data_IF_876470321110
#
_entry.id   IF_876470321110
#
_cell.length_a   1.000
_cell.length_b   1.000
_cell.length_c   1.000
_cell.angle_alpha   90.00
_cell.angle_beta   90.00
_cell.angle_gamma   90.00
#
_symmetry.space_group_name_H-M   'P 1'
#
loop_
_entity.id
_entity.type
_entity.pdbx_description
1 polymer ?
#
# COMPACT_ATOMS: atom_id res chain seq x y z
N UNK A 1 -40.17 -60.80 -34.60
CA UNK A 1 -40.77 -60.23 -32.97
C UNK A 1 -38.98 -59.50 -33.02
N UNK A 2 -39.39 -57.85 -33.16
CA UNK A 2 -37.82 -57.49 -32.79
C UNK A 2 -38.05 -56.57 -31.97
N UNK A 3 -38.23 -56.26 -30.73
CA UNK A 3 -38.66 -55.35 -29.67
C UNK A 3 -37.69 -54.38 -29.62
N UNK A 4 -37.77 -52.84 -29.85
CA UNK A 4 -36.95 -51.51 -29.91
C UNK A 4 -37.12 -51.48 -28.68
N UNK A 5 -35.84 -51.18 -28.23
CA UNK A 5 -35.68 -50.43 -26.97
C UNK A 5 -35.54 -49.02 -27.23
N UNK A 6 -36.51 -47.78 -26.98
CA UNK A 6 -36.16 -46.33 -27.03
C UNK A 6 -35.51 -45.61 -25.64
N UNK A 7 -34.10 -45.73 -25.85
CA UNK A 7 -33.26 -45.33 -24.88
C UNK A 7 -33.56 -43.71 -25.13
N UNK A 8 -34.47 -43.43 -23.79
CA UNK A 8 -34.62 -41.87 -23.83
C UNK A 8 -33.26 -41.13 -23.13
N UNK A 9 -32.30 -40.46 -23.58
CA UNK A 9 -31.21 -39.42 -23.51
C UNK A 9 -31.44 -38.43 -23.03
N UNK A 10 -31.84 -38.32 -21.43
CA UNK A 10 -31.76 -36.95 -20.58
C UNK A 10 -30.73 -35.83 -20.63
N UNK A 11 -30.82 -35.38 -21.37
CA UNK A 11 -29.80 -34.03 -21.65
C UNK A 11 -29.91 -33.12 -20.69
N UNK A 12 -29.38 -33.72 -19.22
CA UNK A 12 -29.30 -32.77 -17.94
C UNK A 12 -28.27 -31.52 -18.53
N UNK A 13 -28.94 -29.95 -18.71
CA UNK A 13 -28.32 -29.17 -18.64
C UNK A 13 -28.07 -28.33 -17.49
N UNK A 14 -26.55 -28.60 -17.15
CA UNK A 14 -26.14 -28.00 -15.57
C UNK A 14 -25.88 -26.61 -15.93
N UNK A 15 -26.71 -26.04 -15.47
CA UNK A 15 -27.11 -24.50 -15.83
C UNK A 15 -26.05 -24.23 -14.56
N UNK A 16 -24.12 -24.20 -14.88
CA UNK A 16 -23.30 -23.16 -14.16
C UNK A 16 -23.13 -21.97 -14.29
N UNK A 17 -24.64 -21.67 -13.04
CA UNK A 17 -24.06 -20.18 -13.18
C UNK A 17 -23.35 -19.85 -11.96
N UNK A 18 -21.82 -19.61 -12.48
CA UNK A 18 -20.89 -18.47 -12.39
C UNK A 18 -21.27 -17.36 -11.97
N UNK A 19 -21.64 -17.52 -9.91
CA UNK A 19 -21.32 -16.86 -9.13
C UNK A 19 -19.95 -15.73 -9.45
N UNK A 20 -20.05 -15.15 -10.19
CA UNK A 20 -18.25 -14.20 -10.30
C UNK A 20 -18.16 -13.48 -8.69
N UNK A 21 -17.59 -14.70 -7.46
CA UNK A 21 -16.70 -13.85 -6.83
C UNK A 21 -15.83 -13.19 -7.16
N UNK A 22 -16.02 -12.02 -7.17
CA UNK A 22 -14.69 -10.85 -7.40
C UNK A 22 -13.96 -10.76 -6.46
N UNK A 23 -13.57 -12.03 -5.63
CA UNK A 23 -12.19 -11.47 -4.85
C UNK A 23 -11.16 -11.08 -5.42
N UNK A 24 -11.76 -9.49 -5.07
CA UNK A 24 -10.71 -8.32 -4.52
C UNK A 24 -9.40 -8.64 -3.87
N UNK A 25 -8.84 -9.23 -4.41
CA UNK A 25 -7.28 -9.89 -3.95
C UNK A 25 -6.71 -8.48 -4.08
N UNK A 26 -7.04 -7.80 -2.25
CA UNK A 26 -6.12 -6.85 -2.11
C UNK A 26 -4.47 -7.02 -2.94
N UNK A 27 -3.73 -6.06 -3.54
CA UNK A 27 -2.46 -6.32 -4.11
C UNK A 27 -1.38 -6.03 -2.76
N UNK A 28 -0.60 -7.55 -2.95
CA UNK A 28 -0.01 -7.51 -1.47
C UNK A 28 1.48 -7.05 -2.21
N UNK A 29 2.00 -6.23 -1.35
CA UNK A 29 3.16 -5.77 -1.58
C UNK A 29 4.62 -6.97 -1.71
N UNK A 30 5.19 -6.74 -2.46
CA UNK A 30 6.44 -7.87 -2.70
C UNK A 30 7.82 -6.92 -2.58
N UNK A 31 8.47 -7.75 -1.68
CA UNK A 31 9.88 -7.01 -1.59
C UNK A 31 10.95 -6.50 -2.25
N UNK A 32 10.54 -6.77 -3.76
CA UNK A 32 11.16 -5.40 -4.90
C UNK A 32 10.28 -4.56 -4.77
N UNK A 33 9.41 -4.43 -4.82
CA UNK A 33 8.32 -3.09 -4.72
C UNK A 33 9.11 -2.10 -3.17
N UNK A 34 10.21 -2.61 -2.47
CA UNK A 34 10.22 -1.79 -0.94
C UNK A 34 11.71 -1.41 -1.41
N UNK A 35 12.42 -2.20 -2.31
CA UNK A 35 14.00 -1.81 -2.04
C UNK A 35 13.72 -0.09 -2.51
N UNK A 36 13.28 0.10 -3.68
CA UNK A 36 12.94 1.41 -4.07
C UNK A 36 12.33 2.87 -3.73
N UNK A 37 11.50 2.40 -2.29
CA UNK A 37 10.89 3.55 -1.21
C UNK A 37 11.38 4.36 -1.05
N UNK A 38 11.07 5.37 -1.24
CA UNK A 38 11.55 7.35 -0.88
C UNK A 38 10.80 7.73 0.94
N UNK A 39 11.15 8.32 1.28
CA UNK A 39 10.83 8.77 2.72
C UNK A 39 11.04 10.03 2.48
N UNK A 40 9.28 10.75 2.73
CA UNK A 40 9.45 12.15 2.85
C UNK A 40 8.83 12.51 3.66
N UNK A 41 9.55 13.95 4.93
CA UNK A 41 9.19 14.30 5.97
C UNK A 41 8.49 15.68 4.82
N UNK A 42 7.68 16.26 5.45
CA UNK A 42 6.53 17.53 4.96
C UNK A 42 6.19 18.30 6.02
N UNK A 43 6.30 19.60 5.95
CA UNK A 43 6.05 20.61 6.75
C UNK A 43 5.54 21.97 6.60
N UNK A 44 4.92 22.63 6.65
CA UNK A 44 4.26 23.79 6.42
C UNK A 44 3.58 23.85 4.91
N UNK A 45 3.16 22.62 4.34
CA UNK A 45 2.73 21.87 2.75
C UNK A 45 3.87 21.74 2.15
N UNK A 46 5.37 21.92 2.69
CA UNK A 46 6.48 21.63 2.02
C UNK A 46 7.67 20.58 2.14
N UNK A 47 8.27 19.92 1.16
CA UNK A 47 8.91 18.79 1.38
C UNK A 47 10.18 19.78 2.33
N UNK A 48 10.64 19.12 3.70
CA UNK A 48 11.53 19.33 4.54
C UNK A 48 12.71 18.52 4.33
N UNK A 49 12.36 17.20 4.42
CA UNK A 49 13.98 16.00 4.43
C UNK A 49 13.42 14.64 3.76
N UNK A 50 14.36 14.29 2.82
CA UNK A 50 14.46 13.18 2.09
C UNK A 50 15.28 12.08 2.39
N UNK A 51 14.45 10.92 2.66
CA UNK A 51 16.05 9.59 2.92
C UNK A 51 15.32 8.45 1.55
N UNK A 52 16.09 7.94 1.10
CA UNK A 52 15.98 6.92 0.49
C UNK A 52 16.28 5.36 1.37
N UNK A 53 15.99 4.04 0.55
CA UNK A 53 15.45 2.72 0.84
C UNK A 53 17.48 2.60 1.94
N UNK A 54 18.15 2.87 1.27
CA UNK A 54 19.79 2.95 0.84
C UNK A 54 20.71 3.85 2.03
N UNK A 55 19.78 4.82 2.79
CA UNK A 55 19.97 5.35 3.91
C UNK A 55 19.76 5.00 5.55
N UNK A 56 18.90 3.68 5.35
CA UNK A 56 18.65 3.47 6.44
C UNK A 56 19.47 2.09 6.82
N UNK A 57 19.85 1.71 8.14
CA UNK A 57 20.35 0.66 9.20
C UNK A 57 19.71 -0.26 8.85
N UNK A 58 20.41 -1.33 8.49
CA UNK A 58 20.25 -2.69 8.62
C UNK A 58 18.62 -3.09 9.37
N UNK A 59 18.72 -2.67 11.02
CA UNK A 59 17.53 -2.79 11.28
C UNK A 59 16.76 -2.05 11.15
N UNK A 60 16.84 -0.50 10.75
CA UNK A 60 15.61 0.38 10.42
C UNK A 60 15.11 -0.65 8.41
N UNK A 61 15.73 -0.85 8.01
CA UNK A 61 15.65 -1.87 6.98
C UNK A 61 14.38 -3.01 7.26
N UNK A 62 14.54 -3.85 8.06
CA UNK A 62 14.39 -4.98 8.75
C UNK A 62 12.87 -4.60 9.31
N UNK A 63 12.59 -3.57 10.30
CA UNK A 63 11.60 -3.06 10.19
C UNK A 63 10.74 -2.26 9.51
N UNK A 64 11.06 -1.85 9.17
CA UNK A 64 10.10 -1.07 7.59
C UNK A 64 9.94 -1.69 6.38
N UNK A 65 10.51 -3.22 6.18
CA UNK A 65 10.21 -3.93 5.07
C UNK A 65 8.97 -5.12 5.90
N UNK A 66 8.96 -5.18 6.95
CA UNK A 66 7.87 -5.95 7.67
C UNK A 66 6.91 -5.26 8.28
N UNK A 67 7.02 -3.89 8.32
CA UNK A 67 5.96 -2.81 8.17
C UNK A 67 5.49 -2.91 6.81
N UNK A 68 6.13 -2.71 6.41
CA UNK A 68 5.30 -2.19 4.65
C UNK A 68 4.54 -3.46 3.89
N UNK A 69 5.25 -4.89 4.34
CA UNK A 69 4.87 -6.17 3.95
C UNK A 69 3.37 -6.64 4.71
N UNK A 70 3.44 -6.47 5.86
CA UNK A 70 1.93 -6.60 6.56
C UNK A 70 1.06 -5.61 7.01
N UNK A 71 1.64 -4.61 6.31
CA UNK A 71 0.42 -3.16 6.16
C UNK A 71 -1.06 -3.82 5.62
N UNK A 72 -1.97 -3.94 6.12
CA UNK A 72 -3.18 -4.07 6.34
C UNK A 72 -3.43 -2.86 4.98
N UNK A 73 -3.81 -3.24 4.05
CA UNK A 73 -4.63 -2.35 2.74
C UNK A 73 -6.01 -1.94 3.24
N UNK A 74 -6.43 -2.72 3.99
CA UNK A 74 -7.90 -3.15 4.53
C UNK A 74 -8.34 -1.68 4.81
N UNK A 75 -9.30 -1.20 4.67
CA UNK A 75 -9.67 0.35 5.66
C UNK A 75 -10.92 0.84 4.32
N UNK A 76 -11.34 2.07 4.91
CA UNK A 76 -12.73 3.13 4.36
C UNK A 76 -11.93 2.96 2.85
N UNK A 77 -13.07 2.40 2.05
CA UNK A 77 -12.44 3.85 0.74
C UNK A 77 -12.87 5.36 0.86
N UNK A 78 -12.13 6.12 1.05
CA UNK A 78 -12.67 7.81 0.91
C UNK A 78 -11.53 8.63 -0.35
N UNK A 79 -12.26 9.79 -0.41
CA UNK A 79 -11.77 10.51 -1.12
C UNK A 79 -11.32 11.68 -0.29
N UNK A 80 -10.40 11.84 0.87
CA UNK A 80 -9.83 12.70 1.69
C UNK A 80 -9.06 13.92 1.17
N UNK A 81 -9.36 15.03 1.37
CA UNK A 81 -7.95 15.52 1.16
C UNK A 81 -7.29 15.86 2.58
N UNK A 82 -6.16 15.61 2.82
CA UNK A 82 -5.02 15.66 3.92
C UNK A 82 -3.85 16.14 3.01
N UNK A 83 -3.24 17.01 4.33
CA UNK A 83 -1.83 17.26 4.69
C UNK A 83 -1.31 16.52 5.33
N UNK A 84 0.04 15.68 3.95
CA UNK A 84 0.47 14.76 4.95
C UNK A 84 1.85 15.29 5.66
N UNK A 85 2.29 14.10 6.72
CA UNK A 85 3.24 14.77 7.45
C UNK A 85 4.38 13.56 7.10
N UNK A 86 4.52 12.63 6.98
CA UNK A 86 5.23 11.68 6.77
C UNK A 86 4.39 10.69 5.37
N UNK A 87 5.45 10.73 4.07
CA UNK A 87 4.88 10.46 2.71
C UNK A 87 6.44 9.07 2.29
N UNK A 88 5.03 7.69 2.27
CA UNK A 88 6.60 6.76 2.09
C UNK A 88 5.82 6.46 0.52
N UNK A 89 6.58 6.75 -0.46
CA UNK A 89 6.46 6.86 -1.85
C UNK A 89 6.93 5.61 -2.32
N UNK A 90 6.65 4.80 -3.25
CA UNK A 90 6.94 3.86 -4.20
C UNK A 90 6.83 3.57 -5.64
N UNK A 91 6.69 2.73 -6.45
CA UNK A 91 6.60 3.06 -8.13
C UNK A 91 4.58 2.49 -7.88
N UNK A 92 4.54 1.80 -6.88
CA UNK A 92 2.94 1.24 -7.08
C UNK A 92 2.10 1.28 -5.92
N UNK A 93 2.36 2.32 -5.41
CA UNK A 93 1.82 2.56 -3.53
C UNK A 93 2.44 4.01 -3.10
N UNK A 94 1.78 4.51 -2.52
CA UNK A 94 2.17 5.71 -1.60
C UNK A 94 1.03 5.58 0.00
N UNK A 95 1.72 5.44 1.09
CA UNK A 95 1.30 5.69 2.64
C UNK A 95 1.58 6.78 2.74
N UNK A 96 0.90 7.46 3.58
CA UNK A 96 0.48 9.06 3.94
C UNK A 96 0.19 8.82 5.65
N UNK A 97 1.13 8.91 6.71
CA UNK A 97 0.81 8.92 7.96
C UNK A 97 0.90 10.17 8.21
N UNK A 98 -0.44 10.37 8.85
CA UNK A 98 -0.71 12.20 9.06
C UNK A 98 -1.44 12.19 10.73
N UNK A 99 -1.77 12.50 11.23
CA UNK A 99 -2.29 12.85 12.69
C UNK A 99 -2.13 11.59 12.99
N UNK A 100 -3.34 11.10 13.42
CA UNK A 100 -4.02 9.14 13.48
C UNK A 100 -4.97 8.22 12.69
N UNK A 101 -4.21 9.13 11.60
CA UNK A 101 -4.51 8.40 10.15
C UNK A 101 -3.46 7.45 9.05
N UNK A 102 -3.36 6.74 8.78
CA UNK A 102 -2.81 6.09 7.64
C UNK A 102 -3.66 5.88 6.72
N UNK A 103 -3.46 6.53 5.24
CA UNK A 103 -3.39 7.30 3.70
C UNK A 103 -2.87 6.21 2.88
N UNK A 104 -3.79 5.45 2.41
CA UNK A 104 -3.10 4.32 1.31
C UNK A 104 -3.12 4.70 -0.04
N UNK A 105 -2.46 5.00 -0.94
CA UNK A 105 -2.92 5.12 -2.00
C UNK A 105 -2.09 4.07 -3.18
N UNK A 106 -3.00 2.89 -3.33
CA UNK A 106 -1.95 2.29 -4.62
C UNK A 106 -2.98 1.51 -5.66
N UNK A 107 -2.24 1.72 -7.09
CA UNK A 107 -2.67 1.28 -8.15
C UNK A 107 -3.48 -0.33 -7.79
N UNK A 108 -4.56 -0.23 -8.51
CA UNK A 108 -5.35 -1.79 -7.79
C UNK A 108 -5.32 -2.32 -9.45
N UNK A 109 -4.95 -1.39 -10.49
CA UNK A 109 -5.01 -2.00 -11.96
C UNK A 109 -3.87 -0.89 -12.99
N UNK A 110 -3.26 -1.17 -13.87
CA UNK A 110 -2.44 -0.15 -14.11
C UNK A 110 -3.30 0.87 -14.89
N UNK A 111 -3.15 2.18 -14.04
CA UNK A 111 -3.84 3.66 -14.27
C UNK A 111 -5.09 3.87 -13.68
N UNK A 112 -5.14 3.02 -13.20
CA UNK A 112 -6.59 3.00 -11.66
C UNK A 112 -6.16 2.70 -10.15
N UNK A 113 -5.60 4.13 -9.34
CA UNK A 113 -5.68 3.85 -7.84
C UNK A 113 -6.70 4.03 -7.26
N UNK A 114 -6.35 3.40 -6.07
CA UNK A 114 -7.77 3.23 -5.12
C UNK A 114 -6.37 4.36 -3.92
N UNK A 115 -7.69 4.87 -3.02
CA UNK A 115 -7.48 5.35 -1.99
C UNK A 115 -8.15 4.36 -0.66
N UNK A 116 -7.35 4.02 -0.07
CA UNK A 116 -7.94 3.60 1.65
C UNK A 116 -8.08 4.09 2.74
N UNK A 117 -8.00 4.84 3.90
CA UNK A 117 -7.73 5.33 4.97
C UNK A 117 -8.64 3.96 6.26
N UNK A 118 -7.52 4.02 7.42
CA UNK A 118 -7.40 3.81 8.42
C UNK A 118 -6.93 4.35 9.66
N UNK A 119 -7.14 3.72 10.72
CA UNK A 119 -6.51 4.81 12.37
C UNK A 119 -5.01 3.60 12.06
N UNK A 120 -4.25 4.75 12.77
CA UNK A 120 -3.01 3.93 13.03
C UNK A 120 -2.88 3.17 13.84
N UNK A 121 -2.22 2.34 13.90
CA UNK A 121 -1.76 1.17 15.06
C UNK A 121 -0.58 1.25 15.65
N UNK A 122 -0.03 0.58 16.27
CA UNK A 122 1.18 0.49 17.15
C UNK A 122 2.61 0.48 15.79
N UNK A 123 1.80 -0.72 14.94
CA UNK A 123 3.27 -1.02 13.68
C UNK A 123 3.79 0.34 12.91
N UNK A 124 2.34 1.18 12.76
CA UNK A 124 2.65 2.72 11.74
C UNK A 124 3.14 3.35 12.78
N UNK A 125 3.02 3.58 13.88
CA UNK A 125 3.30 4.04 14.90
C UNK A 125 5.23 4.49 15.31
N UNK A 126 5.58 2.60 15.07
CA UNK A 126 6.95 2.41 15.00
C UNK A 126 7.82 3.10 13.97
N UNK A 127 6.77 2.29 12.77
CA UNK A 127 7.90 2.90 11.78
C UNK A 127 7.58 4.23 11.20
N UNK A 128 6.61 5.51 11.62
CA UNK A 128 6.86 6.74 11.86
C UNK A 128 7.97 7.26 12.55
N UNK A 129 8.15 6.93 13.80
CA UNK A 129 8.94 7.16 14.32
C UNK A 129 10.78 6.70 13.94
N UNK A 130 10.68 5.64 13.39
CA UNK A 130 11.95 5.21 12.31
C UNK A 130 12.17 6.17 11.26
N UNK A 131 10.78 6.37 10.49
CA UNK A 131 11.00 6.87 9.29
C UNK A 131 11.30 9.16 9.71
N UNK A 132 11.11 9.22 10.66
CA UNK A 132 11.42 10.54 11.21
C UNK A 132 12.48 10.73 11.75
N UNK A 133 13.26 9.79 12.60
CA UNK A 133 14.29 9.34 12.89
C UNK A 133 15.36 9.62 11.56
N UNK A 134 15.16 8.89 10.71
CA UNK A 134 16.30 8.51 8.96
C UNK A 134 15.71 9.44 8.56
N UNK A 135 14.91 10.36 8.35
CA UNK A 135 14.81 11.62 7.26
C UNK A 135 15.72 12.92 8.45
N UNK A 136 15.31 13.15 9.34
CA UNK A 136 16.11 14.15 10.86
C UNK A 136 17.56 14.09 10.62
N UNK A 137 18.26 12.46 10.31
CA UNK A 137 19.75 12.67 9.91
C UNK A 137 20.13 13.23 8.58
N UNK A 138 18.96 13.32 7.89
CA UNK A 138 19.28 13.95 6.01
C UNK A 138 18.77 15.18 6.15
N UNK A 139 18.02 15.95 7.11
CA UNK A 139 17.95 17.08 6.87
C UNK A 139 19.38 18.02 6.80
N UNK A 140 19.47 19.14 5.83
CA UNK A 140 20.23 19.72 5.28
C UNK A 140 20.21 20.88 5.75
N UNK A 141 22.13 21.11 6.97
CA UNK A 141 21.99 22.45 7.77
C UNK A 141 21.28 23.47 6.89
N UNK A 142 20.61 24.25 7.65
CA UNK A 142 19.83 25.27 7.31
C UNK A 142 20.36 26.69 6.87
N UNK A 143 22.05 26.52 6.73
CA UNK A 143 22.84 27.63 6.27
C UNK A 143 23.45 27.07 4.40
N UNK A 144 22.78 26.16 3.82
CA UNK A 144 22.92 25.41 2.56
C UNK A 144 21.73 25.74 1.82
N UNK A 145 20.40 26.55 1.96
CA UNK A 145 19.59 26.93 1.23
C UNK A 145 20.52 27.86 -0.22
N UNK A 146 20.62 27.33 -0.88
CA UNK A 146 21.39 28.05 -1.89
C UNK A 146 20.72 28.93 -2.84
N UNK A 147 20.61 30.32 -2.72
CA UNK A 147 19.20 31.65 -3.36
C UNK A 147 19.29 31.06 -4.37
#
# INVERSE_FOLDING_TARGET
MKCGCWQKVSIVIALATCLGCSCSTTPQLMKQDVEGVVFERHQDNGLQSEAKWADLSQEEQSLISHWLLNSSLEGRVSLVTYVPVIVVRAKKFNFNLTGDLVVCNYEERPGRWRQVIRKINVEDEQARQCIMRVTTRNEKPEGQRVL
#
